data_IF_968787617279
#
_entry.id   IF_968787617279
#
_cell.length_a   1.000
_cell.length_b   1.000
_cell.length_c   1.000
_cell.angle_alpha   90.00
_cell.angle_beta   90.00
_cell.angle_gamma   90.00
#
_symmetry.space_group_name_H-M   'P 1'
#
loop_
_entity.id
_entity.type
_entity.pdbx_description
1 polymer ?
#
# COMPACT_ATOMS: atom_id res chain seq x y z
N UNK A 1 24.92 -39.42 6.40
CA UNK A 1 24.69 -39.22 5.21
C UNK A 1 24.38 -37.99 4.83
N UNK A 2 25.57 -36.71 5.27
CA UNK A 2 25.17 -36.18 5.49
C UNK A 2 25.76 -35.24 4.03
N UNK A 3 25.02 -34.68 3.43
CA UNK A 3 25.78 -34.00 2.52
C UNK A 3 24.46 -33.27 1.53
N UNK A 4 24.26 -32.28 1.78
CA UNK A 4 23.18 -31.02 1.25
C UNK A 4 22.81 -30.09 2.29
N UNK A 5 23.77 -29.46 3.35
CA UNK A 5 23.18 -28.18 3.71
C UNK A 5 24.40 -27.37 3.62
N UNK A 6 25.49 -27.31 3.13
CA UNK A 6 26.58 -26.76 2.52
C UNK A 6 26.79 -25.67 1.41
N UNK A 7 25.21 -25.20 0.99
CA UNK A 7 25.56 -24.25 -0.09
C UNK A 7 24.64 -22.94 0.74
N UNK A 8 25.33 -22.65 2.07
CA UNK A 8 24.94 -21.43 2.43
C UNK A 8 26.20 -20.39 1.84
N UNK A 9 24.38 -19.48 0.72
CA UNK A 9 25.41 -18.30 -0.16
C UNK A 9 26.39 -17.24 0.43
N UNK A 10 27.16 -17.55 -0.12
CA UNK A 10 28.22 -16.50 0.29
C UNK A 10 27.42 -14.99 0.17
N UNK A 11 27.32 -14.35 1.01
CA UNK A 11 26.82 -12.82 1.01
C UNK A 11 27.80 -12.30 -0.09
N UNK A 12 27.71 -11.28 -1.19
CA UNK A 12 28.48 -10.57 -2.03
C UNK A 12 29.36 -9.83 -1.54
N UNK A 13 30.55 -9.76 -1.50
CA UNK A 13 31.63 -8.91 -0.68
C UNK A 13 31.42 -7.80 -1.44
N UNK A 14 31.09 -6.52 -0.50
CA UNK A 14 31.22 -5.34 -0.75
C UNK A 14 32.71 -4.72 -0.95
N UNK A 15 33.22 -4.97 -2.19
CA UNK A 15 34.29 -4.39 -2.39
C UNK A 15 34.34 -3.30 -2.98
N UNK A 16 34.67 -1.92 -2.31
CA UNK A 16 34.69 -0.61 -2.95
C UNK A 16 36.28 -0.30 -2.65
N UNK A 17 36.93 0.26 -3.43
CA UNK A 17 38.11 1.15 -2.93
C UNK A 17 38.24 2.42 -2.10
N UNK A 18 39.03 3.35 -1.80
CA UNK A 18 39.22 4.15 -0.26
C UNK A 18 38.76 5.13 -1.11
N UNK A 19 38.50 5.58 -2.62
CA UNK A 19 37.91 6.67 -3.04
C UNK A 19 36.77 6.53 -3.07
N UNK A 20 36.15 5.11 -3.48
CA UNK A 20 34.52 5.18 -4.06
C UNK A 20 33.92 5.20 -2.50
N UNK A 21 34.49 4.60 -1.37
CA UNK A 21 34.17 4.24 -0.34
C UNK A 21 33.99 5.63 0.45
N UNK A 22 34.91 6.74 0.26
CA UNK A 22 34.68 8.02 0.99
C UNK A 22 33.49 8.89 0.40
N UNK A 23 33.44 8.89 -1.20
CA UNK A 23 32.78 9.23 -2.01
C UNK A 23 31.25 9.26 -1.50
N UNK A 24 30.93 7.76 -1.54
CA UNK A 24 29.92 7.04 -0.89
C UNK A 24 29.15 7.70 0.41
N UNK A 25 30.12 7.60 1.40
CA UNK A 25 29.87 8.43 2.83
C UNK A 25 29.70 9.86 2.72
N UNK A 26 30.21 10.41 1.76
CA UNK A 26 30.22 11.87 1.83
C UNK A 26 28.27 12.16 1.24
N UNK A 27 27.89 11.23 0.50
CA UNK A 27 26.65 11.63 0.10
C UNK A 27 25.84 10.73 0.58
N UNK A 28 26.30 9.53 1.61
CA UNK A 28 25.01 9.41 2.36
C UNK A 28 24.68 10.01 3.48
N UNK A 29 25.97 11.02 4.25
CA UNK A 29 25.65 11.78 5.20
C UNK A 29 24.77 13.17 4.66
N UNK A 30 24.29 12.80 3.28
CA UNK A 30 23.47 14.11 2.60
C UNK A 30 22.02 13.66 2.79
N UNK A 31 21.81 12.61 3.34
CA UNK A 31 20.60 11.69 2.74
C UNK A 31 20.09 12.06 4.27
N UNK A 32 18.50 12.39 3.94
CA UNK A 32 17.49 12.79 5.57
C UNK A 32 17.32 11.26 6.13
N UNK A 33 17.71 12.27 7.99
CA UNK A 33 17.61 11.06 8.62
C UNK A 33 16.35 10.39 9.21
N UNK A 34 15.56 9.73 8.54
CA UNK A 34 14.45 8.75 8.59
C UNK A 34 14.44 7.49 8.52
N UNK A 35 14.26 7.05 9.53
CA UNK A 35 13.94 5.48 9.79
C UNK A 35 12.77 4.81 8.33
N UNK A 36 11.76 5.68 8.33
CA UNK A 36 10.55 4.82 7.33
C UNK A 36 11.16 4.62 6.11
N UNK A 37 12.43 5.10 4.95
CA UNK A 37 12.64 4.51 3.86
C UNK A 37 14.00 3.53 4.19
N UNK A 38 13.51 2.20 3.71
CA UNK A 38 14.48 1.50 3.69
C UNK A 38 15.25 1.77 2.06
N UNK A 39 16.48 2.42 2.05
CA UNK A 39 17.59 2.46 1.41
C UNK A 39 18.15 1.73 0.44
N UNK A 40 18.33 1.19 -0.29
CA UNK A 40 19.26 0.31 -1.36
C UNK A 40 20.04 0.94 -2.32
N UNK A 41 21.09 0.75 -2.51
CA UNK A 41 21.73 1.23 -3.47
C UNK A 41 22.50 -0.18 -3.90
N UNK A 42 22.36 0.32 -5.67
CA UNK A 42 22.57 -0.68 -6.30
C UNK A 42 24.01 -0.82 -6.93
N UNK A 43 24.49 -2.02 -6.95
CA UNK A 43 25.86 -2.47 -6.97
C UNK A 43 25.88 -3.15 -8.39
N UNK A 44 25.00 -3.55 -9.40
CA UNK A 44 25.00 -4.11 -10.45
C UNK A 44 23.55 -5.15 -10.22
N UNK A 45 24.92 -5.97 -9.17
CA UNK A 45 24.64 -7.59 -9.37
C UNK A 45 24.02 -7.57 -8.20
N UNK A 46 23.83 -7.05 -7.10
CA UNK A 46 23.34 -6.77 -6.00
C UNK A 46 23.30 -5.28 -5.67
N UNK A 47 22.40 -5.65 -4.23
CA UNK A 47 22.14 -4.13 -3.48
C UNK A 47 23.22 -4.29 -2.05
N UNK A 48 23.39 -2.88 -1.66
CA UNK A 48 23.78 -2.54 -0.37
C UNK A 48 23.05 -1.83 0.93
N UNK A 49 22.77 -2.16 1.48
CA UNK A 49 22.15 -0.76 2.41
C UNK A 49 22.78 -0.87 3.36
N UNK A 50 22.38 0.37 4.39
CA UNK A 50 23.41 1.02 4.95
C UNK A 50 23.35 1.43 6.41
N UNK A 51 23.87 1.79 7.65
CA UNK A 51 23.38 2.19 8.91
C UNK A 51 21.98 1.32 9.60
N UNK A 52 21.36 1.99 9.95
CA UNK A 52 19.99 1.79 10.46
C UNK A 52 19.31 0.97 9.59
N UNK A 53 19.19 0.80 8.14
CA UNK A 53 18.29 0.17 7.46
C UNK A 53 19.35 -1.20 7.05
N UNK A 54 20.73 -1.17 7.28
CA UNK A 54 21.27 -2.09 7.43
C UNK A 54 21.39 -3.07 8.47
N UNK A 55 20.39 -2.81 9.41
CA UNK A 55 20.46 -3.46 10.91
C UNK A 55 19.41 -4.02 11.04
N UNK A 56 18.48 -3.13 10.46
CA UNK A 56 17.26 -3.78 10.46
C UNK A 56 17.37 -5.00 9.61
N UNK A 57 17.50 -4.72 7.61
CA UNK A 57 17.79 -6.24 7.25
C UNK A 57 18.22 -7.11 7.95
N UNK A 58 19.17 -7.05 8.67
CA UNK A 58 20.27 -8.17 8.81
C UNK A 58 19.27 -9.17 9.95
N UNK A 59 18.73 -8.04 10.62
CA UNK A 59 18.06 -8.84 11.67
C UNK A 59 17.05 -9.26 11.39
N UNK A 60 16.23 -8.61 10.38
CA UNK A 60 14.72 -8.99 9.73
C UNK A 60 14.92 -9.87 9.07
N UNK A 61 15.31 -9.82 7.94
CA UNK A 61 15.48 -10.83 6.94
C UNK A 61 16.61 -12.48 7.26
N UNK A 62 17.88 -11.45 7.30
CA UNK A 62 18.80 -12.51 7.52
C UNK A 62 19.15 -13.07 8.92
N UNK A 63 18.08 -12.43 9.42
CA UNK A 63 18.01 -13.17 11.56
C UNK A 63 19.32 -13.28 12.04
N UNK A 64 20.42 -12.61 11.59
CA UNK A 64 21.72 -12.57 12.21
C UNK A 64 22.12 -11.12 12.03
N UNK A 65 23.33 -10.62 12.79
CA UNK A 65 23.83 -9.60 12.53
C UNK A 65 25.36 -9.64 12.13
N UNK A 66 25.76 -10.81 12.39
CA UNK A 66 27.20 -11.63 11.42
C UNK A 66 26.93 -11.11 10.15
N UNK A 67 26.20 -10.59 9.31
CA UNK A 67 25.67 -9.97 7.96
C UNK A 67 25.99 -8.80 7.86
N UNK A 68 26.20 -8.15 9.10
CA UNK A 68 26.93 -6.63 8.97
C UNK A 68 28.12 -6.62 8.91
N UNK A 69 28.92 -5.29 7.76
CA UNK A 69 30.07 -5.32 7.57
C UNK A 69 30.33 -3.74 7.69
N UNK A 70 31.75 -3.39 8.14
CA UNK A 70 32.06 -2.19 8.63
C UNK A 70 32.67 -1.37 6.87
N UNK A 71 31.73 -0.42 7.13
CA UNK A 71 32.32 0.82 5.39
C UNK A 71 32.88 1.73 6.18
N UNK A 72 34.47 1.69 5.70
CA UNK A 72 34.85 2.82 6.03
C UNK A 72 35.89 2.81 7.48
N UNK A 73 36.85 3.80 7.70
CA UNK A 73 37.71 3.25 9.06
C UNK A 73 37.51 4.19 10.37
N UNK A 74 37.50 3.45 11.42
CA UNK A 74 36.98 5.36 12.67
C UNK A 74 35.87 4.59 13.28
N UNK A 75 35.81 5.84 14.26
CA UNK A 75 34.49 6.06 14.35
C UNK A 75 33.32 6.18 13.52
N UNK A 76 33.38 6.56 12.17
CA UNK A 76 32.74 7.45 11.50
C UNK A 76 31.95 5.96 10.42
N UNK A 77 32.44 5.04 10.70
CA UNK A 77 32.17 3.76 9.93
C UNK A 77 30.90 3.58 10.34
N UNK A 78 30.23 3.05 8.51
CA UNK A 78 28.84 2.55 8.58
C UNK A 78 28.48 1.39 8.52
N UNK A 79 28.21 0.64 9.23
CA UNK A 79 27.49 -0.55 9.10
C UNK A 79 26.48 -0.82 7.97
N UNK A 80 27.07 -1.51 7.32
CA UNK A 80 26.75 -1.99 5.88
C UNK A 80 26.24 -3.45 5.79
N UNK A 81 25.33 -4.15 4.94
CA UNK A 81 24.93 -5.09 4.08
C UNK A 81 24.46 -5.51 2.55
N UNK A 82 25.13 -6.53 2.66
CA UNK A 82 25.00 -6.77 1.05
C UNK A 82 23.72 -7.52 0.76
N UNK A 83 22.62 -6.84 -0.12
CA UNK A 83 21.62 -8.29 -0.62
C UNK A 83 21.48 -8.30 -2.11
N UNK A 84 21.50 -9.78 -2.04
CA UNK A 84 21.55 -10.28 -3.15
C UNK A 84 19.96 -9.79 -3.99
N UNK A 85 20.03 -10.17 -5.46
CA UNK A 85 18.88 -9.94 -6.54
C UNK A 85 17.38 -10.89 -5.76
N UNK A 86 17.64 -11.86 -5.24
CA UNK A 86 16.38 -12.56 -4.74
C UNK A 86 16.30 -12.09 -3.55
N UNK A 87 17.06 -11.96 -2.54
CA UNK A 87 16.57 -11.17 -1.44
C UNK A 87 16.04 -10.39 -1.49
N UNK A 88 16.38 -9.07 -2.08
CA UNK A 88 15.69 -7.70 -2.62
C UNK A 88 14.73 -8.24 -2.92
N UNK A 89 14.57 -9.02 -3.85
CA UNK A 89 12.37 -9.51 -4.77
C UNK A 89 11.60 -9.90 -3.06
N UNK A 90 12.19 -10.32 -2.01
CA UNK A 90 11.94 -11.33 -1.14
C UNK A 90 11.87 -9.89 0.56
N UNK A 91 12.94 -9.38 0.19
CA UNK A 91 12.62 -7.22 1.06
C UNK A 91 11.23 -6.84 0.24
N UNK A 92 11.16 -6.70 -0.66
CA UNK A 92 10.42 -5.49 -1.62
C UNK A 92 8.97 -6.21 -1.47
N UNK A 93 8.70 -7.45 -1.41
CA UNK A 93 7.70 -7.79 -1.12
C UNK A 93 7.41 -7.77 -0.06
N UNK A 94 7.70 -7.68 1.51
CA UNK A 94 7.61 -7.59 2.32
C UNK A 94 7.26 -6.58 2.81
N UNK A 95 8.05 -5.69 2.38
CA UNK A 95 7.98 -3.88 2.57
C UNK A 95 6.20 -3.61 2.01
N UNK A 96 6.24 -3.77 1.03
CA UNK A 96 5.69 -3.17 0.02
C UNK A 96 4.07 -3.89 0.04
N UNK A 97 3.70 -4.92 0.42
CA UNK A 97 2.80 -5.70 0.29
C UNK A 97 2.49 -6.34 1.54
N UNK A 98 3.32 -6.30 2.34
CA UNK A 98 2.72 -7.13 3.94
C UNK A 98 3.05 -5.87 4.93
N UNK A 99 3.83 -5.12 4.96
CA UNK A 99 4.20 -4.32 6.08
C UNK A 99 3.21 -2.77 5.61
N UNK A 100 3.41 -1.55 6.97
CA UNK A 100 2.61 -0.35 6.39
C UNK A 100 3.73 0.66 7.04
N UNK A 101 4.99 -0.16 8.01
CA UNK A 101 5.71 0.88 8.72
C UNK A 101 6.57 1.23 7.90
N UNK A 102 7.71 0.93 6.73
CA UNK A 102 7.94 1.56 5.78
C UNK A 102 8.35 1.46 4.27
N UNK A 103 8.39 2.82 3.91
CA UNK A 103 8.69 2.74 2.07
C UNK A 103 10.35 2.11 2.10
N UNK A 104 10.33 2.15 0.92
CA UNK A 104 11.28 1.49 -0.06
C UNK A 104 11.63 2.35 -1.27
N UNK A 105 13.19 2.57 -1.69
CA UNK A 105 13.98 3.80 -2.18
C UNK A 105 15.10 2.83 -2.83
N UNK A 106 15.41 3.10 -4.04
CA UNK A 106 16.31 2.57 -4.71
C UNK A 106 17.26 3.72 -5.14
N UNK A 107 18.34 3.86 -4.93
CA UNK A 107 19.59 4.28 -5.84
C UNK A 107 20.34 3.68 -6.46
N UNK A 108 20.49 4.61 -7.77
CA UNK A 108 21.60 4.13 -8.57
C UNK A 108 22.64 5.27 -8.64
N UNK A 109 24.29 4.56 -8.07
CA UNK A 109 25.57 5.73 -8.54
C UNK A 109 26.63 5.23 -8.80
N UNK A 110 28.28 5.79 -8.37
CA UNK A 110 28.89 5.72 -7.96
C UNK A 110 29.59 6.75 -7.40
N UNK A 111 30.55 6.49 -6.22
CA UNK A 111 31.62 7.52 -5.51
C UNK A 111 30.25 8.04 -4.82
N UNK A 112 30.34 9.66 -5.13
CA UNK A 112 29.57 10.43 -4.47
C UNK A 112 28.07 10.94 -5.20
N UNK A 113 28.25 10.31 -6.22
CA UNK A 113 26.84 10.86 -7.38
C UNK A 113 26.13 9.44 -7.44
N UNK A 114 25.09 9.97 -6.31
CA UNK A 114 23.81 8.69 -6.20
C UNK A 114 22.54 9.45 -6.54
N UNK A 115 21.78 8.93 -7.37
CA UNK A 115 20.41 9.14 -7.52
C UNK A 115 19.65 8.45 -7.10
N UNK A 116 18.24 9.06 -6.86
CA UNK A 116 17.05 8.15 -6.67
C UNK A 116 16.64 7.41 -7.61
N UNK A 117 16.48 6.63 -8.30
CA UNK A 117 15.90 5.90 -9.41
C UNK A 117 14.58 5.56 -9.15
N UNK A 118 14.19 4.53 -8.20
CA UNK A 118 12.43 4.10 -7.99
C UNK A 118 12.77 4.55 -6.63
N UNK A 119 11.29 4.68 -6.02
CA UNK A 119 10.89 4.66 -4.66
C UNK A 119 9.17 4.34 -5.09
N UNK A 120 8.65 3.37 -3.91
CA UNK A 120 7.63 2.22 -3.64
C UNK A 120 7.29 2.82 -2.22
N UNK A 121 5.90 2.89 -1.72
CA UNK A 121 4.77 2.87 -0.63
C UNK A 121 3.77 1.50 -0.65
N UNK A 122 3.80 1.05 0.52
CA UNK A 122 2.37 0.16 0.45
C UNK A 122 1.41 0.33 -0.29
N UNK A 123 0.58 1.56 -0.53
CA UNK A 123 -0.36 2.06 -1.54
C UNK A 123 0.20 2.48 -2.93
N UNK A 124 1.18 3.01 -3.09
CA UNK A 124 1.63 3.18 -4.55
C UNK A 124 2.94 2.30 -4.67
N UNK A 125 3.16 0.77 -5.23
CA UNK A 125 3.84 0.04 -5.63
C UNK A 125 5.04 0.52 -6.63
N UNK A 126 4.70 2.07 -7.37
CA UNK A 126 5.52 2.45 -8.03
C UNK A 126 5.92 1.95 -9.24
N UNK A 127 7.15 2.20 -9.76
CA UNK A 127 7.90 1.45 -10.61
C UNK A 127 8.75 -0.28 -10.39
N UNK A 128 8.09 -1.05 -8.40
CA UNK A 128 8.31 -1.95 -9.04
C UNK A 128 7.13 -3.09 -8.79
N UNK A 129 6.54 -2.81 -10.36
CA UNK A 129 4.93 -3.89 -9.90
C UNK A 129 6.04 -4.90 -10.73
N UNK A 130 6.90 -4.79 -11.59
CA UNK A 130 8.04 -5.66 -12.28
C UNK A 130 8.53 -6.58 -11.44
N UNK A 131 9.13 -5.91 -10.01
CA UNK A 131 9.62 -7.00 -9.41
C UNK A 131 8.92 -7.85 -8.35
N UNK A 132 7.25 -7.02 -7.84
CA UNK A 132 6.77 -7.58 -7.40
C UNK A 132 5.41 -8.32 -8.00
N UNK A 133 5.98 -8.64 -8.89
CA UNK A 133 4.29 -9.23 -10.30
C UNK A 133 4.92 -10.10 -10.90
N UNK A 134 6.90 -10.83 -11.16
CA UNK A 134 6.94 -11.87 -11.96
C UNK A 134 6.10 -12.57 -11.77
N UNK A 135 5.93 -13.23 -10.61
CA UNK A 135 4.97 -14.61 -10.48
C UNK A 135 3.73 -14.59 -10.92
N UNK A 136 3.13 -13.36 -10.95
CA UNK A 136 1.72 -13.16 -10.93
C UNK A 136 0.46 -13.28 -9.59
N UNK A 137 1.73 -13.22 -8.77
CA UNK A 137 0.68 -13.23 -7.03
C UNK A 137 0.58 -12.25 -6.39
N UNK A 138 -0.35 -11.60 -7.00
CA UNK A 138 -0.84 -10.34 -6.57
C UNK A 138 -2.24 -10.65 -5.58
N UNK A 139 -2.23 -10.98 -4.60
CA UNK A 139 -3.29 -11.13 -3.42
C UNK A 139 -4.07 -10.36 -3.12
N UNK A 140 -4.01 -8.59 -2.88
CA UNK A 140 -4.66 -7.84 -2.97
C UNK A 140 -4.33 -7.00 -3.68
N UNK A 141 -5.24 -5.79 -4.24
CA UNK A 141 -4.80 -4.49 -5.06
C UNK A 141 -4.59 -3.73 -3.57
N UNK A 142 -3.65 -2.93 -3.24
CA UNK A 142 -3.63 -1.83 -2.51
C UNK A 142 -4.62 -0.65 -3.20
N UNK A 143 -5.28 -0.06 -2.37
CA UNK A 143 -6.46 1.18 -2.06
C UNK A 143 -5.72 2.05 -1.34
N UNK A 144 -5.05 3.50 -1.86
CA UNK A 144 -4.92 4.38 -1.42
C UNK A 144 -5.99 5.18 -1.49
N UNK A 145 -6.46 5.94 0.06
CA UNK A 145 -6.85 6.77 -0.07
C UNK A 145 -6.59 8.21 0.96
N UNK A 146 -7.22 9.06 0.35
CA UNK A 146 -7.00 10.42 1.20
C UNK A 146 -7.93 11.26 1.34
N UNK A 147 -8.20 11.71 3.09
CA UNK A 147 -9.26 12.32 3.74
C UNK A 147 -8.59 13.31 4.01
N UNK A 148 -9.92 14.20 4.04
CA UNK A 148 -9.87 15.71 4.07
C UNK A 148 -10.59 16.31 5.37
N UNK A 149 -10.45 15.77 6.38
CA UNK A 149 -11.49 16.12 7.91
C UNK A 149 -11.91 17.81 7.81
N UNK A 150 -12.88 17.82 8.16
CA UNK A 150 -13.13 19.43 8.36
C UNK A 150 -13.83 19.21 10.24
N UNK A 151 -13.39 19.71 10.49
CA UNK A 151 -13.72 19.72 12.53
C UNK A 151 -14.50 21.19 12.15
N UNK A 152 -15.59 21.18 12.85
CA UNK A 152 -16.80 21.45 13.42
C UNK A 152 -17.17 21.39 14.98
N UNK A 153 -17.73 22.09 15.92
CA UNK A 153 -17.95 22.45 17.05
C UNK A 153 -18.88 21.30 17.25
N UNK A 154 -19.58 20.31 16.42
CA UNK A 154 -20.31 19.03 16.53
C UNK A 154 -20.15 17.90 16.17
N UNK A 155 -18.91 17.91 15.07
CA UNK A 155 -18.61 16.09 14.59
C UNK A 155 -17.45 17.28 13.73
N UNK A 156 -16.93 15.66 12.89
CA UNK A 156 -16.23 16.04 11.66
C UNK A 156 -16.92 15.56 10.40
N UNK A 157 -16.74 16.19 9.96
CA UNK A 157 -16.90 15.95 8.30
C UNK A 157 -15.94 15.25 7.71
N UNK A 158 -15.91 14.64 7.28
CA UNK A 158 -14.70 13.76 6.51
C UNK A 158 -15.34 13.54 4.95
N UNK A 159 -14.21 14.08 3.99
CA UNK A 159 -13.70 14.03 2.65
C UNK A 159 -13.34 13.14 2.54
N UNK A 160 -13.52 11.97 1.51
CA UNK A 160 -12.87 10.55 1.47
C UNK A 160 -12.80 10.79 -0.03
N UNK A 161 -11.04 10.84 -0.67
CA UNK A 161 -11.52 10.22 -1.70
C UNK A 161 -10.59 8.67 -1.73
N UNK A 162 -10.31 7.88 -3.00
CA UNK A 162 -9.84 6.76 -3.24
C UNK A 162 -9.58 6.40 -4.49
N UNK A 163 -8.30 5.54 -4.83
CA UNK A 163 -7.79 5.54 -6.19
C UNK A 163 -7.34 3.66 -5.53
N UNK A 164 -8.51 3.06 -6.71
CA UNK A 164 -8.04 1.14 -7.42
C UNK A 164 -7.05 1.75 -8.10
N UNK A 165 -5.66 1.36 -8.28
CA UNK A 165 -4.92 1.56 -9.68
C UNK A 165 -5.37 -0.18 -10.55
N UNK A 166 -5.33 -0.81 -9.74
CA UNK A 166 -5.45 -2.22 -10.83
C UNK A 166 -6.99 -2.53 -11.41
N UNK A 167 -8.30 -2.12 -10.48
CA UNK A 167 -9.55 -2.02 -11.18
C UNK A 167 -9.90 -0.75 -11.91
N UNK A 168 -8.94 0.33 -12.03
CA UNK A 168 -9.24 1.68 -12.43
C UNK A 168 -10.28 2.15 -12.19
N UNK A 169 -10.31 2.24 -10.89
CA UNK A 169 -11.67 2.61 -10.18
C UNK A 169 -11.08 4.19 -9.15
N UNK A 170 -11.71 4.77 -9.49
CA UNK A 170 -11.90 6.27 -8.55
C UNK A 170 -13.22 6.52 -7.78
N UNK A 171 -13.04 6.93 -6.28
CA UNK A 171 -14.04 6.90 -5.75
C UNK A 171 -14.22 8.16 -4.69
N UNK A 172 -15.88 8.63 -4.35
CA UNK A 172 -15.82 9.83 -3.51
C UNK A 172 -16.81 9.39 -2.49
N UNK A 173 -16.53 9.49 -1.31
CA UNK A 173 -17.57 9.47 -0.03
C UNK A 173 -17.01 10.84 0.73
N UNK A 174 -18.54 11.53 1.22
CA UNK A 174 -18.40 12.44 2.22
C UNK A 174 -19.61 11.67 3.48
N UNK A 175 -19.17 12.02 4.41
CA UNK A 175 -20.06 11.35 5.83
C UNK A 175 -19.45 12.51 6.88
N UNK A 176 -20.59 12.41 8.07
CA UNK A 176 -20.22 12.44 9.53
C UNK A 176 -19.48 11.75 10.32
N UNK A 177 -18.43 11.91 11.15
CA UNK A 177 -17.79 10.97 11.55
C UNK A 177 -17.84 11.79 13.53
N UNK A 178 -17.69 10.31 14.47
CA UNK A 178 -17.61 10.70 15.48
C UNK A 178 -16.65 11.29 15.95
N UNK A 179 -15.76 11.44 17.11
CA UNK A 179 -14.42 11.50 18.09
C UNK A 179 -14.19 10.46 18.07
N UNK A 180 -13.94 9.00 17.63
CA UNK A 180 -13.40 7.77 17.65
C UNK A 180 -13.53 7.91 16.31
N UNK A 181 -13.41 8.18 14.71
CA UNK A 181 -13.41 7.71 13.39
C UNK A 181 -14.13 6.56 13.14
N UNK A 182 -15.15 6.18 13.70
CA UNK A 182 -15.36 4.58 13.34
C UNK A 182 -16.08 4.56 11.83
N UNK A 183 -16.59 5.43 10.97
CA UNK A 183 -16.68 5.46 9.87
C UNK A 183 -15.67 5.16 8.73
N UNK A 184 -14.94 6.30 9.30
CA UNK A 184 -13.20 6.50 8.73
C UNK A 184 -12.75 4.50 8.71
N UNK A 185 -12.42 4.28 10.03
CA UNK A 185 -12.10 3.06 10.45
C UNK A 185 -12.82 1.79 9.69
N UNK A 186 -14.12 1.44 9.92
CA UNK A 186 -14.86 0.67 8.40
C UNK A 186 -14.72 1.19 7.28
N UNK A 187 -14.46 2.22 6.75
CA UNK A 187 -14.59 2.54 5.55
C UNK A 187 -12.91 2.05 4.88
N UNK A 188 -11.65 2.72 6.03
CA UNK A 188 -10.38 1.62 5.22
C UNK A 188 -10.31 0.24 5.46
N UNK A 189 -10.63 -0.19 6.07
CA UNK A 189 -10.96 -1.70 6.55
C UNK A 189 -11.42 -2.42 5.34
N UNK A 190 -13.29 -1.66 4.82
CA UNK A 190 -13.59 -2.22 3.77
C UNK A 190 -12.98 -2.17 2.45
N UNK A 191 -12.44 -0.94 2.13
CA UNK A 191 -11.62 -0.75 1.32
C UNK A 191 -10.18 -1.48 1.07
N UNK A 192 -9.71 -2.13 1.93
CA UNK A 192 -8.40 -2.42 2.21
C UNK A 192 -6.95 -1.80 1.97
N UNK A 193 -7.50 -0.70 2.57
CA UNK A 193 -6.35 0.75 2.42
C UNK A 193 -5.04 0.62 2.86
N UNK A 194 -4.07 0.50 2.29
CA UNK A 194 -2.55 0.14 2.70
C UNK A 194 -1.95 1.76 3.13
N UNK A 195 -2.87 3.05 2.01
CA UNK A 195 -2.05 4.44 2.49
C UNK A 195 -3.01 5.37 2.12
N UNK A 196 -2.89 6.22 3.37
CA UNK A 196 -3.85 7.11 3.52
C UNK A 196 -3.23 8.62 3.48
N UNK A 197 -3.49 9.57 2.97
CA UNK A 197 -3.00 10.62 2.53
C UNK A 197 -3.74 12.03 3.48
N UNK A 198 -2.88 12.49 4.12
CA UNK A 198 -3.44 13.78 4.62
C UNK A 198 -2.78 15.17 4.46
N UNK A 199 -3.60 15.83 4.79
CA UNK A 199 -3.24 17.43 4.88
C UNK A 199 -2.22 17.64 6.09
N UNK A 200 -0.94 18.07 5.50
CA UNK A 200 -0.42 18.92 7.17
C UNK A 200 -1.26 19.97 7.55
N UNK A 201 -1.25 19.68 9.14
CA UNK A 201 -2.23 20.93 9.81
C UNK A 201 -3.40 20.57 9.55
N UNK A 202 -3.64 19.34 9.44
CA UNK A 202 -5.21 19.66 9.69
C UNK A 202 -6.28 19.44 10.32
N UNK A 203 -5.56 19.95 11.68
CA UNK A 203 -6.72 20.43 12.64
C UNK A 203 -6.03 20.61 14.37
N UNK A 204 -6.97 21.10 14.73
CA UNK A 204 -6.29 21.05 16.71
C UNK A 204 -5.23 19.24 17.17
N UNK A 205 -4.45 19.87 17.45
CA UNK A 205 -3.85 17.98 17.91
C UNK A 205 -4.47 17.38 18.10
N UNK A 206 -5.53 17.41 19.06
CA UNK A 206 -6.13 15.97 19.64
C UNK A 206 -6.78 15.48 18.61
N UNK A 207 -7.46 16.19 17.91
CA UNK A 207 -8.58 15.28 16.84
C UNK A 207 -7.62 14.92 15.78
N UNK A 208 -6.74 15.63 15.38
CA UNK A 208 -5.51 14.95 14.67
C UNK A 208 -4.96 13.64 15.10
N UNK A 209 -4.84 13.68 16.02
CA UNK A 209 -4.29 12.33 16.68
C UNK A 209 -4.94 11.24 16.32
N UNK A 210 -6.66 11.49 17.31
CA UNK A 210 -7.19 10.30 17.19
C UNK A 210 -7.56 9.97 16.21
N UNK A 211 -7.51 10.69 14.89
CA UNK A 211 -7.79 10.39 13.48
C UNK A 211 -6.39 9.29 13.21
N UNK A 212 -5.02 10.50 13.51
CA UNK A 212 -3.91 8.96 13.33
C UNK A 212 -3.85 7.76 14.09
N UNK A 213 -4.35 7.46 15.18
CA UNK A 213 -4.76 6.67 15.64
C UNK A 213 -5.45 5.37 15.45
N UNK A 214 -6.71 6.11 14.39
CA UNK A 214 -7.26 5.31 13.92
C UNK A 214 -7.08 4.78 12.46
N UNK A 215 -6.04 5.07 11.72
CA UNK A 215 -5.14 4.80 10.71
C UNK A 215 -4.51 4.21 11.09
N UNK A 216 -3.71 4.15 11.85
CA UNK A 216 -2.55 3.21 13.44
C UNK A 216 -3.11 1.65 13.56
N UNK A 217 -5.08 1.61 13.69
CA UNK A 217 -5.02 0.66 14.51
C UNK A 217 -5.23 -0.27 12.96
N UNK A 218 -5.97 0.30 11.96
CA UNK A 218 -6.42 -0.26 10.62
C UNK A 218 -4.74 -0.71 9.87
N UNK A 219 -3.60 -0.56 10.56
CA UNK A 219 -2.45 -0.78 9.96
C UNK A 219 -1.96 -0.03 8.66
N UNK A 220 -3.06 1.29 8.47
CA UNK A 220 -2.53 2.18 7.16
C UNK A 220 -1.26 2.55 7.31
N UNK A 221 -0.66 3.21 6.13
CA UNK A 221 0.28 4.11 6.26
C UNK A 221 0.07 5.30 6.05
N UNK A 222 0.92 6.49 6.88
CA UNK A 222 0.38 7.83 6.52
C UNK A 222 1.28 9.06 5.89
N UNK A 223 0.62 9.05 4.82
CA UNK A 223 1.83 10.30 4.12
C UNK A 223 0.63 11.24 3.96
N UNK A 224 1.76 12.50 4.83
CA UNK A 224 1.61 13.81 4.69
C UNK A 224 1.77 14.68 3.46
N UNK A 225 1.04 15.18 2.86
CA UNK A 225 0.60 15.94 2.03
C UNK A 225 0.51 17.76 2.27
N UNK A 226 1.10 18.48 1.02
CA UNK A 226 0.86 19.61 0.79
C UNK A 226 -0.88 19.88 0.93
N UNK A 227 -1.39 21.24 1.95
CA UNK A 227 -2.33 21.41 1.84
C UNK A 227 -2.86 22.03 0.60
N UNK A 228 -1.77 22.94 -0.26
CA UNK A 228 -2.23 23.28 -1.73
C UNK A 228 -2.58 21.69 -3.11
N UNK A 229 -2.74 20.89 -2.55
CA UNK A 229 -2.65 19.37 -3.40
C UNK A 229 -4.29 19.40 -3.02
N UNK A 230 -5.05 19.33 -1.84
CA UNK A 230 -6.17 19.16 -1.73
C UNK A 230 -6.54 20.46 -2.31
N UNK A 231 -7.00 20.54 -3.58
CA UNK A 231 -7.75 21.49 -4.03
C UNK A 231 -8.60 20.85 -5.16
N UNK A 232 -9.84 21.42 -5.47
CA UNK A 232 -10.92 21.07 -6.39
C UNK A 232 -11.07 21.85 -7.65
N UNK A 233 -9.75 22.50 -8.00
CA UNK A 233 -9.80 23.67 -8.96
C UNK A 233 -10.09 22.83 -10.54
N UNK A 234 -9.12 22.01 -10.42
CA UNK A 234 -8.59 21.53 -11.46
C UNK A 234 -9.19 20.00 -11.69
N UNK A 235 -9.93 19.21 -10.50
CA UNK A 235 -10.15 17.96 -11.10
C UNK A 235 -11.12 17.33 -11.71
N UNK A 236 -12.19 18.72 -12.18
CA UNK A 236 -13.32 17.85 -13.49
C UNK A 236 -12.73 17.72 -14.85
N UNK A 237 -11.82 18.96 -14.86
CA UNK A 237 -10.85 18.22 -16.17
C UNK A 237 -9.92 17.45 -15.80
N UNK A 238 -9.66 17.53 -15.04
CA UNK A 238 -8.54 16.05 -14.80
C UNK A 238 -9.13 15.07 -15.06
N UNK A 239 -9.91 14.61 -14.35
CA UNK A 239 -11.03 13.65 -14.68
C UNK A 239 -11.49 13.30 -15.84
N UNK A 240 -11.71 14.52 -16.30
CA UNK A 240 -12.60 14.10 -18.08
C UNK A 240 -11.23 14.00 -19.05
N UNK A 241 -9.82 13.54 -19.00
CA UNK A 241 -8.95 13.06 -19.12
C UNK A 241 -8.92 11.76 -18.97
N UNK A 242 -9.56 11.23 -17.71
CA UNK A 242 -9.06 9.75 -16.70
C UNK A 242 -10.64 9.16 -16.99
N UNK A 243 -11.65 9.36 -17.15
CA UNK A 243 -12.41 8.69 -16.84
C UNK A 243 -12.94 8.27 -18.06
N UNK A 244 -13.81 7.08 -18.19
CA UNK A 244 -14.57 6.51 -19.49
C UNK A 244 -15.54 7.24 -19.62
N UNK A 245 -15.56 8.30 -20.42
CA UNK A 245 -17.47 8.66 -20.91
C UNK A 245 -17.52 9.87 -21.17
N UNK A 246 -18.97 10.21 -20.93
CA UNK A 246 -18.86 11.80 -20.63
C UNK A 246 -18.88 12.71 -19.36
N UNK A 247 -18.74 13.85 -19.37
CA UNK A 247 -18.05 14.79 -18.06
C UNK A 247 -19.31 14.93 -17.79
N UNK A 248 -20.55 15.53 -18.10
CA UNK A 248 -21.54 15.67 -17.40
C UNK A 248 -21.70 14.97 -16.18
N UNK A 249 -22.30 13.56 -16.49
CA UNK A 249 -22.64 12.83 -14.87
C UNK A 249 -20.93 12.87 -13.91
N UNK A 250 -19.89 13.14 -14.42
CA UNK A 250 -18.32 12.76 -13.68
C UNK A 250 -18.77 14.26 -13.01
N UNK A 251 -18.99 15.70 -13.32
CA UNK A 251 -19.10 16.76 -12.76
C UNK A 251 -20.21 16.91 -12.12
N UNK A 252 -21.60 16.36 -12.39
CA UNK A 252 -22.77 16.48 -11.57
C UNK A 252 -21.95 15.45 -9.81
N UNK A 253 -21.74 14.22 -10.15
CA UNK A 253 -20.84 13.62 -9.07
C UNK A 253 -20.63 14.39 -8.26
N UNK A 254 -19.06 14.98 -8.78
CA UNK A 254 -18.19 15.59 -7.68
C UNK A 254 -18.94 16.59 -7.09
N UNK A 255 -19.86 17.28 -8.12
CA UNK A 255 -20.49 18.54 -7.41
C UNK A 255 -21.23 18.67 -5.94
N UNK A 256 -22.01 17.31 -5.70
CA UNK A 256 -22.62 16.53 -5.07
C UNK A 256 -21.41 16.67 -3.71
N UNK A 257 -20.21 16.60 -3.67
CA UNK A 257 -19.06 17.34 -2.74
C UNK A 257 -18.68 18.10 -1.87
N UNK A 258 -18.16 18.26 -0.82
CA UNK A 258 -17.70 19.73 -0.49
C UNK A 258 -16.57 19.34 -0.07
N UNK A 259 -15.89 18.30 0.45
CA UNK A 259 -14.53 18.05 0.89
C UNK A 259 -13.72 16.65 -0.13
N UNK A 260 -14.80 15.62 -0.04
CA UNK A 260 -13.99 14.26 -0.78
C UNK A 260 -14.09 14.62 -2.20
N UNK A 261 -13.80 16.08 -3.23
CA UNK A 261 -12.89 16.04 -4.20
C UNK A 261 -11.93 16.84 -4.07
N UNK A 262 -11.56 17.24 -2.96
CA UNK A 262 -9.86 17.87 -2.52
C UNK A 262 -9.31 16.50 -2.47
N UNK A 263 -9.94 16.23 -1.43
CA UNK A 263 -9.48 14.45 -1.53
C UNK A 263 -9.13 13.33 -2.18
N UNK A 264 -9.81 13.39 -3.44
CA UNK A 264 -9.34 13.01 -4.60
C UNK A 264 -8.70 13.42 -5.36
N UNK A 265 -8.48 15.06 -5.66
CA UNK A 265 -7.56 15.96 -6.32
C UNK A 265 -5.66 15.70 -6.08
N UNK A 266 -5.60 15.26 -4.48
CA UNK A 266 -4.52 15.09 -4.45
C UNK A 266 -4.45 13.26 -4.57
N UNK A 267 -4.99 12.44 -4.53
CA UNK A 267 -4.41 11.23 -5.23
C UNK A 267 -4.12 11.46 -6.69
N UNK A 268 -4.59 11.95 -7.43
CA UNK A 268 -4.42 12.22 -8.96
C UNK A 268 -3.01 12.84 -8.65
N UNK A 269 -2.60 13.78 -8.27
CA UNK A 269 -1.55 14.24 -8.07
C UNK A 269 -0.37 13.45 -7.65
N UNK A 270 -0.67 12.37 -6.25
CA UNK A 270 0.19 11.77 -5.91
C UNK A 270 0.34 10.65 -6.66
N UNK A 271 -0.57 9.66 -6.98
CA UNK A 271 -0.11 8.39 -8.25
C UNK A 271 0.17 8.82 -9.54
N UNK A 272 0.46 10.25 -9.55
CA UNK A 272 0.57 10.99 -11.41
C UNK A 272 0.23 10.57 -11.79
N UNK A 273 -1.06 10.34 -12.30
CA UNK A 273 -2.25 9.46 -12.75
C UNK A 273 -2.03 9.95 -14.59
N UNK A 274 -2.02 11.35 -14.58
CA UNK A 274 -2.04 12.38 -15.48
C UNK A 274 -0.92 12.08 -16.43
N UNK A 275 0.47 11.91 -15.57
CA UNK A 275 1.71 12.03 -16.19
C UNK A 275 2.46 10.58 -17.17
N UNK A 276 1.09 9.50 -17.29
CA UNK A 276 0.70 8.68 -18.05
C UNK A 276 -0.30 8.52 -18.83
N UNK A 277 -0.01 8.55 -20.33
CA UNK A 277 -1.24 9.06 -20.94
C UNK A 277 -1.73 7.17 -21.38
N UNK A 278 -1.25 6.25 -20.69
CA UNK A 278 -1.81 4.93 -20.81
C UNK A 278 -3.15 5.01 -19.87
N UNK A 279 -2.96 5.91 -18.67
CA UNK A 279 -4.62 5.88 -18.04
C UNK A 279 -5.28 6.78 -18.63
N UNK A 280 -5.54 7.65 -19.57
CA UNK A 280 -7.19 8.66 -20.18
C UNK A 280 -7.77 7.14 -20.49
N UNK A 281 -8.96 7.84 -20.16
CA UNK A 281 -10.66 7.08 -20.88
C UNK A 281 -9.92 5.94 -20.65
N UNK A 282 -9.48 5.30 -19.44
CA UNK A 282 -9.38 3.86 -19.05
C UNK A 282 -10.21 4.11 -17.71
N UNK A 283 -10.42 5.13 -16.06
CA UNK A 283 -10.75 4.78 -15.33
C UNK A 283 -12.29 4.79 -15.42
N UNK A 284 -12.75 4.94 -14.25
CA UNK A 284 -14.60 4.88 -13.61
C UNK A 284 -14.30 5.50 -12.49
N UNK A 285 -15.61 6.53 -12.32
CA UNK A 285 -16.00 7.12 -10.83
C UNK A 285 -16.99 6.53 -10.34
N UNK A 286 -17.16 6.47 -8.97
CA UNK A 286 -18.36 6.26 -8.55
C UNK A 286 -18.66 6.78 -6.98
N UNK A 287 -19.32 6.94 -6.34
CA UNK A 287 -19.91 7.38 -5.18
C UNK A 287 -19.71 6.35 -4.36
N UNK A 288 -18.99 6.38 -3.14
CA UNK A 288 -18.71 5.13 -2.44
C UNK A 288 -19.63 5.80 -1.17
N UNK A 289 -20.76 4.45 -0.62
CA UNK A 289 -21.50 4.52 0.26
C UNK A 289 -21.16 3.75 1.26
N UNK A 290 -20.94 4.02 2.77
CA UNK A 290 -20.36 3.00 3.54
C UNK A 290 -22.10 2.47 4.30
N UNK A 291 -23.19 2.86 3.79
CA UNK A 291 -24.19 1.59 4.26
C UNK A 291 -24.35 0.63 3.11
N UNK A 292 -23.95 0.62 1.99
CA UNK A 292 -23.84 -0.41 1.23
C UNK A 292 -23.16 -1.94 1.80
N UNK A 293 -22.51 -1.86 2.33
CA UNK A 293 -21.76 -2.83 3.16
C UNK A 293 -22.59 -3.26 5.12
N UNK A 294 -21.53 -3.89 5.27
CA UNK A 294 -21.76 -4.49 6.68
C UNK A 294 -20.52 -3.59 7.54
N UNK A 295 -20.20 -2.41 8.04
CA UNK A 295 -19.82 -2.15 8.57
C UNK A 295 -18.85 -2.96 10.26
N UNK A 296 -17.37 -3.46 9.78
CA UNK A 296 -16.32 -3.76 10.76
C UNK A 296 -15.26 -3.11 10.68
N UNK A 297 -15.03 -3.11 12.50
CA UNK A 297 -13.55 -2.09 12.34
C UNK A 297 -12.80 -3.33 12.47
N UNK A 298 -11.26 -2.89 12.52
CA UNK A 298 -9.86 -3.69 12.54
C UNK A 298 -9.90 -4.62 13.59
N UNK A 299 -10.59 -4.39 15.08
CA UNK A 299 -10.63 -5.35 15.57
C UNK A 299 -11.78 -6.79 15.21
N UNK A 300 -12.87 -6.28 14.94
CA UNK A 300 -13.92 -7.34 14.59
C UNK A 300 -13.05 -8.16 13.63
N UNK A 301 -12.57 -7.95 12.23
CA UNK A 301 -11.91 -8.43 11.50
C UNK A 301 -10.77 -9.57 11.82
N UNK A 302 -9.70 -8.84 12.61
CA UNK A 302 -9.03 -9.52 13.59
C UNK A 302 -9.50 -10.80 14.41
N UNK A 303 -10.53 -10.40 15.33
CA UNK A 303 -11.44 -11.54 16.63
C UNK A 303 -11.95 -12.73 15.34
N UNK A 304 -12.41 -11.79 14.41
CA UNK A 304 -13.36 -12.91 13.45
C UNK A 304 -12.14 -14.04 12.47
N UNK A 305 -10.80 -13.61 12.21
CA UNK A 305 -9.72 -14.09 11.95
C UNK A 305 -10.31 -14.29 9.89
N UNK A 306 -10.87 -13.15 9.91
CA UNK A 306 -11.11 -13.00 8.49
C UNK A 306 -10.52 -13.62 7.64
N UNK A 307 -9.03 -12.64 7.51
CA UNK A 307 -8.13 -12.35 6.58
C UNK A 307 -6.50 -13.34 6.95
N UNK A 308 -5.92 -13.98 6.41
CA UNK A 308 -4.52 -14.71 6.57
C UNK A 308 -3.67 -13.49 7.75
N UNK A 309 -3.29 -14.03 8.67
CA UNK A 309 -2.60 -13.78 9.76
C UNK A 309 -0.54 -14.20 9.40
N UNK A 310 0.09 -13.49 9.12
CA UNK A 310 1.56 -14.26 9.50
C UNK A 310 1.83 -15.15 10.74
N UNK A 311 1.24 -14.70 11.89
CA UNK A 311 1.41 -15.66 12.99
C UNK A 311 0.55 -17.01 12.91
N UNK A 312 -0.30 -17.49 11.73
CA UNK A 312 -0.88 -17.99 11.96
C UNK A 312 -0.25 -19.92 11.00
N UNK A 313 -0.32 -20.36 12.18
CA UNK A 313 0.44 -21.73 11.99
C UNK A 313 0.35 -22.31 10.41
N UNK A 314 -1.35 -22.33 9.63
CA UNK A 314 -2.10 -22.40 8.43
C UNK A 314 -2.78 -21.78 8.25
N UNK A 315 -2.56 -21.58 6.94
CA UNK A 315 -3.64 -20.49 6.03
C UNK A 315 -5.12 -21.26 6.22
N UNK A 316 -5.38 -22.56 6.31
CA UNK A 316 -6.72 -22.69 6.91
C UNK A 316 -7.49 -22.27 8.28
N UNK A 317 -6.54 -21.74 8.89
CA UNK A 317 -6.93 -20.87 10.26
C UNK A 317 -8.13 -19.36 10.04
N UNK A 318 -7.89 -19.05 8.93
CA UNK A 318 -8.70 -17.86 8.53
C UNK A 318 -9.91 -18.23 8.08
N UNK A 319 -11.12 -17.29 8.40
CA UNK A 319 -12.24 -17.60 7.00
C UNK A 319 -11.77 -17.50 5.55
N UNK A 320 -10.95 -16.55 4.86
CA UNK A 320 -10.35 -16.65 3.87
C UNK A 320 -9.62 -18.28 3.11
N UNK A 321 -8.27 -18.58 4.17
CA UNK A 321 -7.79 -19.39 3.37
C UNK A 321 -8.51 -20.91 3.74
N UNK A 322 -9.72 -21.02 4.22
CA UNK A 322 -11.07 -22.24 4.50
C UNK A 322 -11.59 -21.95 2.78
N UNK A 323 -12.22 -20.80 2.65
CA UNK A 323 -13.01 -20.37 1.51
C UNK A 323 -12.24 -20.53 0.44
N UNK A 324 -11.32 -20.27 0.47
CA UNK A 324 -10.33 -19.74 -0.95
C UNK A 324 -9.98 -21.29 -1.43
N UNK A 325 -10.76 -21.81 -2.24
CA UNK A 325 -10.60 -22.33 -3.20
C UNK A 325 -10.77 -22.14 -4.89
N UNK A 326 -10.49 -20.63 -5.00
CA UNK A 326 -11.06 -20.19 -6.88
C UNK A 326 -9.67 -20.71 -7.53
N UNK A 327 -10.23 -21.02 -8.50
CA UNK A 327 -9.08 -22.23 -9.26
C UNK A 327 -8.48 -21.03 -10.40
N UNK A 328 -8.66 -19.43 -10.57
CA UNK A 328 -8.07 -18.67 -10.53
C UNK A 328 -6.71 -18.17 -9.99
N UNK A 329 -5.45 -18.51 -9.93
CA UNK A 329 -4.98 -17.74 -9.17
C UNK A 329 -5.03 -16.29 -8.37
N UNK A 330 -5.41 -15.12 -9.46
CA UNK A 330 -5.40 -13.91 -9.20
C UNK A 330 -6.88 -13.29 -8.88
N UNK A 331 -7.41 -13.45 -10.18
CA UNK A 331 -8.83 -12.77 -10.03
C UNK A 331 -9.98 -12.91 -8.59
N UNK A 332 -10.03 -14.34 -9.21
CA UNK A 332 -10.73 -15.32 -8.28
C UNK A 332 -10.68 -15.25 -6.70
N UNK A 333 -9.45 -14.88 -6.16
CA UNK A 333 -8.30 -14.70 -5.07
C UNK A 333 -8.73 -13.49 -4.73
N UNK A 334 -8.39 -12.44 -5.25
CA UNK A 334 -8.85 -11.02 -5.38
C UNK A 334 -10.32 -11.07 -4.59
N UNK A 335 -11.25 -10.70 -5.79
CA UNK A 335 -12.77 -10.59 -5.54
C UNK A 335 -13.38 -11.68 -4.43
N UNK A 336 -12.78 -12.74 -4.08
CA UNK A 336 -13.08 -13.14 -2.82
C UNK A 336 -12.90 -12.53 -1.30
N UNK A 337 -11.47 -12.27 -1.42
CA UNK A 337 -10.84 -11.23 -0.50
C UNK A 337 -11.59 -9.98 -0.23
N UNK A 338 -12.29 -9.33 -1.38
CA UNK A 338 -12.70 -8.31 -1.38
C UNK A 338 -14.14 -8.29 -0.82
N UNK A 339 -14.75 -9.55 -1.42
CA UNK A 339 -16.53 -9.83 -0.52
C UNK A 339 -16.43 -9.75 0.85
N UNK A 340 -14.45 -10.76 1.40
CA UNK A 340 -15.24 -11.11 2.86
C UNK A 340 -14.89 -10.11 3.46
N UNK A 341 -14.33 -8.31 2.94
CA UNK A 341 -13.98 -7.16 3.65
C UNK A 341 -15.45 -6.18 3.47
N UNK A 342 -16.67 -6.75 2.61
CA UNK A 342 -17.45 -6.20 1.97
C UNK A 342 -18.75 -6.80 2.10
N UNK A 343 -18.89 -6.87 3.50
CA UNK A 343 -20.19 -7.96 3.25
C UNK A 343 -21.57 -7.17 2.85
N UNK A 344 -22.00 -7.67 2.01
CA UNK A 344 -24.00 -6.91 1.60
C UNK A 344 -24.47 -7.24 2.52
N UNK A 345 -25.37 -5.67 2.84
CA UNK A 345 -26.80 -5.67 3.39
C UNK A 345 -28.30 -5.47 2.49
N UNK A 346 -28.05 -5.19 1.74
CA UNK A 346 -28.94 -5.80 0.35
C UNK A 346 -29.61 -7.01 0.44
N UNK A 347 -30.69 -7.19 0.71
CA UNK A 347 -31.18 -9.33 0.38
C UNK A 347 -31.15 -9.47 -0.97
N UNK A 348 -31.97 -8.61 -1.87
CA UNK A 348 -32.18 -8.63 -2.99
C UNK A 348 -30.70 -9.55 -3.48
N UNK A 349 -29.87 -8.68 -3.67
CA UNK A 349 -28.24 -8.86 -3.53
C UNK A 349 -27.62 -10.25 -3.25
N UNK A 350 -28.04 -10.16 -2.12
CA UNK A 350 -27.26 -11.60 -0.97
C UNK A 350 -28.25 -12.72 -1.55
N UNK A 351 -29.23 -12.72 -2.06
CA UNK A 351 -30.53 -13.76 -2.50
C UNK A 351 -29.86 -14.23 -3.98
N UNK A 352 -29.28 -13.32 -4.69
CA UNK A 352 -28.89 -13.64 -5.61
C UNK A 352 -27.57 -14.04 -6.22
N UNK A 353 -26.96 -14.01 -5.27
CA UNK A 353 -25.48 -14.70 -4.94
C UNK A 353 -25.38 -16.11 -4.63
N UNK A 354 -26.77 -16.12 -3.70
CA UNK A 354 -26.80 -17.95 -2.96
C UNK A 354 -27.59 -18.38 -4.26
N UNK A 355 -28.44 -18.37 -5.21
CA UNK A 355 -29.22 -18.41 -5.95
C UNK A 355 -28.09 -18.74 -6.93
N UNK A 356 -26.85 -18.03 -7.29
CA UNK A 356 -26.14 -18.40 -8.12
C UNK A 356 -25.09 -19.96 -7.78
N UNK A 357 -25.29 -19.49 -6.53
CA UNK A 357 -24.46 -20.99 -5.69
C UNK A 357 -25.31 -21.68 -5.56
N UNK A 358 -26.26 -22.03 -5.29
CA UNK A 358 -27.22 -22.84 -5.19
C UNK A 358 -27.45 -23.42 -6.62
N UNK A 359 -27.46 -22.81 -7.82
CA UNK A 359 -26.88 -23.20 -9.21
C UNK A 359 -25.94 -24.37 -8.84
N UNK A 360 -24.76 -23.66 -9.14
CA UNK A 360 -23.33 -25.06 -9.17
C UNK A 360 -23.90 -26.08 -7.92
N UNK A 361 -24.18 -25.94 -7.27
CA UNK A 361 -24.53 -27.15 -6.04
C UNK A 361 -25.51 -27.97 -6.78
N UNK A 362 -26.30 -27.56 -7.23
CA UNK A 362 -27.59 -28.76 -7.67
C UNK A 362 -27.15 -29.17 -9.27
N UNK A 363 -26.40 -28.85 -9.84
CA UNK A 363 -25.92 -29.13 -11.30
C UNK A 363 -24.34 -29.29 -11.25
N UNK A 364 -23.53 -30.40 -10.86
CA UNK A 364 -21.63 -30.19 -10.66
C UNK A 364 -21.26 -30.41 -11.88
N UNK A 365 -22.25 -30.24 -12.97
CA UNK A 365 -22.18 -30.93 -14.18
C UNK A 365 -21.32 -29.15 -14.94
N UNK A 366 -21.92 -27.94 -14.60
CA UNK A 366 -21.21 -27.01 -14.68
C UNK A 366 -19.95 -26.41 -13.93
N UNK A 367 -19.46 -27.25 -12.59
CA UNK A 367 -18.74 -27.11 -11.91
C UNK A 367 -17.21 -27.35 -12.21
N UNK A 368 -17.08 -28.36 -13.40
CA UNK A 368 -16.62 -28.75 -13.95
C UNK A 368 -15.13 -27.96 -15.13
N UNK A 369 -15.29 -26.43 -14.86
CA UNK A 369 -14.90 -25.56 -15.35
C UNK A 369 -13.14 -25.48 -15.56
#
# INVERSE_FOLDING_TARGET
MDANYEDQSKLPELKLDAKQSQGFLSFFKTLPHDPRPIRLFDRRDYYTAHGENATFIAKTYYRTTTALRQLGNGLDGLSSVSVSKNMFETIARDLLLERTDHTLEIYEGSGSSWRLVKSGTPGNLGSFEDVLFANNDMQDTPVVVALLPNFRENGCTVGLGYVDLTKRVLGLAEFLDDSHFTNVESALVALGCKECLLPLDSGKTSEIRTLHDALNRCGVMLTERKKTEFKMRDLVQDLSRLVKGSIEPVRDLVSGFEFAAGALGALLSYAELLGDESNYGNYSIQRYNLGSYMRLDSAAMRALNVLESKTDANKNFSLFGLMNRTCTAGMGKRLLHMWLKQPLLDVDEINSRLDLVQAFVEDPAFAKI
#
